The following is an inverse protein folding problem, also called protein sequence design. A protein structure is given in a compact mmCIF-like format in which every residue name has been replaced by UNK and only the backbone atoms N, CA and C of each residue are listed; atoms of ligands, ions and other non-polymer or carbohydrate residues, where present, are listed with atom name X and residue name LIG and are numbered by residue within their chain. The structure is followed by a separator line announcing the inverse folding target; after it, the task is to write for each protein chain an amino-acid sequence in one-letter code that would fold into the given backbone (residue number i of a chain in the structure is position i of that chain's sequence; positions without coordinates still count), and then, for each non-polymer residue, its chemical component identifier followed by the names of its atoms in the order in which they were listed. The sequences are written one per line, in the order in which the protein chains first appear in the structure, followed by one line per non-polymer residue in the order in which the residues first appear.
data_IF_620984804653
#
_entry.id   IF_620984804653
#
_cell.length_a   1.000
_cell.length_b   1.000
_cell.length_c   1.000
_cell.angle_alpha   90.00
_cell.angle_beta   90.00
_cell.angle_gamma   90.00
#
_symmetry.space_group_name_H-M   'P 1'
#
loop_
_entity.id
_entity.type
_entity.pdbx_description
1 polymer ?
#
# COMPACT_ATOMS: atom_id res chain seq x y z
N UNK A 1 18.17 30.13 -6.18
CA UNK A 1 17.10 29.06 -6.31
C UNK A 1 17.46 27.72 -5.73
N UNK A 2 16.76 27.02 -5.69
CA UNK A 2 17.41 25.92 -5.05
C UNK A 2 17.14 24.09 -5.63
N UNK A 3 17.06 22.45 -5.14
CA UNK A 3 17.42 22.19 -6.17
C UNK A 3 15.84 21.49 -6.04
N UNK A 4 15.76 20.82 -7.33
CA UNK A 4 14.08 20.61 -7.66
C UNK A 4 14.44 18.69 -8.00
N UNK A 5 13.96 18.10 -7.51
CA UNK A 5 14.02 16.30 -8.10
C UNK A 5 12.70 16.01 -8.10
N UNK A 6 12.60 15.32 -9.42
CA UNK A 6 11.73 14.12 -10.01
C UNK A 6 11.94 12.90 -10.06
N UNK A 7 11.55 12.13 -9.31
CA UNK A 7 12.01 10.31 -9.06
C UNK A 7 11.12 9.94 -9.13
N UNK A 8 11.50 8.83 -10.38
CA UNK A 8 11.06 8.02 -10.58
C UNK A 8 11.25 6.42 -9.91
N UNK A 9 10.84 5.53 -9.31
CA UNK A 9 11.48 4.52 -9.01
C UNK A 9 10.43 3.28 -9.58
N UNK A 10 11.21 2.29 -10.55
CA UNK A 10 10.70 1.37 -11.58
C UNK A 10 11.11 0.29 -10.24
N UNK A 11 10.96 -1.30 -10.93
CA UNK A 11 11.29 -2.55 -10.33
C UNK A 11 12.65 -2.59 -10.50
N UNK A 12 13.01 -2.43 -11.58
CA UNK A 12 14.47 -2.93 -12.01
C UNK A 12 15.36 -1.58 -11.76
N UNK A 13 14.77 -0.06 -12.26
CA UNK A 13 15.82 1.24 -12.58
C UNK A 13 15.07 2.41 -11.84
N UNK A 14 16.06 3.47 -11.15
CA UNK A 14 15.05 4.20 -10.40
C UNK A 14 15.87 5.18 -11.23
N UNK A 15 14.91 6.24 -11.75
CA UNK A 15 15.24 7.29 -13.01
C UNK A 15 14.70 8.41 -12.05
N UNK A 16 15.76 9.66 -12.41
CA UNK A 16 16.20 10.81 -11.27
C UNK A 16 16.37 12.11 -12.16
N UNK A 17 15.51 12.65 -12.26
CA UNK A 17 15.12 13.64 -13.25
C UNK A 17 15.69 15.34 -12.04
N UNK A 18 16.79 15.97 -11.86
CA UNK A 18 17.32 17.01 -11.47
C UNK A 18 16.94 18.43 -12.18
N UNK A 19 16.47 19.57 -11.50
CA UNK A 19 16.83 20.67 -11.75
C UNK A 19 17.65 21.65 -10.95
N UNK A 20 18.77 21.78 -11.56
CA UNK A 20 19.87 22.93 -10.71
C UNK A 20 19.29 23.92 -10.39
N UNK A 21 19.55 24.77 -9.44
CA UNK A 21 19.93 26.26 -9.19
C UNK A 21 19.73 27.19 -10.33
N UNK A 22 20.76 26.85 -11.32
CA UNK A 22 20.58 27.44 -12.44
C UNK A 22 19.52 27.68 -13.49
N UNK A 23 18.66 26.50 -13.37
CA UNK A 23 17.87 26.24 -14.04
C UNK A 23 18.62 25.21 -15.06
N UNK A 24 19.24 24.74 -15.01
CA UNK A 24 19.62 23.25 -16.13
C UNK A 24 18.99 22.07 -15.80
N UNK A 25 18.91 21.24 -16.28
CA UNK A 25 18.59 19.98 -16.22
C UNK A 25 19.29 18.96 -15.86
N UNK A 26 19.74 18.02 -15.33
CA UNK A 26 20.39 16.75 -15.19
C UNK A 26 19.59 15.61 -14.81
N UNK A 27 19.67 14.74 -15.54
CA UNK A 27 19.37 13.09 -15.31
C UNK A 27 20.82 12.19 -14.79
N UNK A 28 19.89 11.22 -13.91
CA UNK A 28 20.50 9.87 -13.21
C UNK A 28 19.64 8.59 -13.33
N UNK A 29 20.30 7.71 -13.71
CA UNK A 29 19.86 6.35 -13.43
C UNK A 29 20.61 5.23 -12.66
N UNK A 30 20.02 4.93 -12.18
CA UNK A 30 20.55 3.70 -10.96
C UNK A 30 19.85 2.28 -10.93
N UNK A 31 20.34 1.84 -10.51
CA UNK A 31 19.63 -0.02 -10.21
C UNK A 31 18.58 0.65 -8.97
N UNK A 32 17.52 0.45 -8.86
CA UNK A 32 16.23 0.60 -7.85
C UNK A 32 17.02 -0.53 -6.23
N UNK A 33 17.51 -1.51 -6.40
CA UNK A 33 18.22 -2.11 -5.74
C UNK A 33 19.66 -2.61 -5.66
N UNK A 34 20.65 -2.33 -4.62
CA UNK A 34 21.87 -2.33 -5.00
C UNK A 34 22.32 -2.65 -3.54
N UNK A 35 21.95 -3.40 -2.47
CA UNK A 35 22.19 -3.44 -1.43
C UNK A 35 23.97 -3.23 -0.49
N UNK A 36 24.82 -3.69 -1.95
CA UNK A 36 26.36 -3.44 -1.68
C UNK A 36 26.64 -2.12 -1.50
N UNK A 37 25.84 -1.10 -2.50
CA UNK A 37 26.34 0.18 -3.16
C UNK A 37 25.52 1.44 -1.81
N UNK A 38 24.05 1.04 -1.84
CA UNK A 38 22.69 1.83 -1.07
C UNK A 38 22.17 1.22 -0.61
N UNK A 39 21.61 1.62 0.61
CA UNK A 39 19.95 1.12 0.95
C UNK A 39 19.08 1.49 0.20
N UNK A 40 19.22 2.49 -0.19
CA UNK A 40 18.21 3.34 -0.85
C UNK A 40 18.25 4.14 -2.50
N UNK A 41 17.73 3.80 -3.76
CA UNK A 41 18.15 4.43 -4.84
C UNK A 41 17.88 5.90 -4.60
N UNK A 42 16.53 6.15 -4.31
CA UNK A 42 15.94 7.68 -4.40
C UNK A 42 17.28 8.66 -3.69
N UNK A 43 17.58 8.40 -2.25
CA UNK A 43 18.77 8.60 -1.76
C UNK A 43 19.95 9.14 -2.27
N UNK A 44 20.83 7.82 -2.54
CA UNK A 44 21.31 7.70 -3.62
C UNK A 44 21.83 8.40 -4.52
N UNK A 45 20.37 8.41 -5.26
CA UNK A 45 20.90 9.47 -6.25
C UNK A 45 20.02 10.89 -5.98
N UNK A 46 19.91 11.71 -4.96
CA UNK A 46 20.22 12.64 -4.06
C UNK A 46 21.76 13.42 -3.94
N UNK A 47 21.85 11.85 -3.15
CA UNK A 47 23.53 12.39 -2.41
C UNK A 47 24.16 12.58 -3.78
N UNK A 48 24.57 11.71 -4.74
CA UNK A 48 25.18 11.85 -6.27
C UNK A 48 24.70 13.44 -7.00
N UNK A 49 23.30 14.15 -7.20
CA UNK A 49 23.51 15.07 -7.50
C UNK A 49 24.15 16.41 -6.50
N UNK A 50 23.67 16.03 -5.23
CA UNK A 50 24.23 17.41 -3.97
C UNK A 50 25.60 17.15 -3.76
N UNK A 51 26.50 15.94 -3.79
CA UNK A 51 27.68 15.66 -4.17
C UNK A 51 28.25 15.31 -2.27
N UNK A 52 27.51 14.93 -2.06
CA UNK A 52 27.00 14.27 -0.48
C UNK A 52 27.84 12.87 -0.39
N UNK A 53 28.81 12.60 0.30
CA UNK A 53 29.14 11.47 1.02
C UNK A 53 28.15 10.43 1.42
N UNK A 54 28.52 8.88 1.46
CA UNK A 54 28.04 8.27 2.02
C UNK A 54 27.53 8.43 3.81
N UNK A 55 26.52 8.75 4.62
CA UNK A 55 26.46 8.71 5.98
C UNK A 55 26.25 10.28 6.52
N UNK A 56 26.44 11.30 5.65
CA UNK A 56 26.46 12.52 5.46
C UNK A 56 24.83 12.89 5.94
N UNK A 57 25.00 14.00 6.50
CA UNK A 57 23.27 14.26 6.50
C UNK A 57 22.84 14.88 5.29
N UNK A 58 21.94 15.19 4.49
CA UNK A 58 21.54 15.65 3.18
C UNK A 58 21.22 17.22 3.61
N UNK A 59 21.95 18.15 2.75
CA UNK A 59 21.55 19.83 2.85
C UNK A 59 20.02 20.16 2.22
N UNK A 60 19.30 19.93 3.09
CA UNK A 60 17.64 19.80 3.07
C UNK A 60 17.63 21.05 2.93
N UNK A 61 18.33 22.55 2.71
CA UNK A 61 18.20 23.78 3.02
C UNK A 61 18.44 24.08 1.68
N UNK A 62 19.20 23.27 0.79
CA UNK A 62 19.76 23.49 -0.45
C UNK A 62 18.33 22.95 -1.80
N UNK A 63 17.61 22.34 -0.85
CA UNK A 63 16.35 21.32 -1.57
C UNK A 63 14.98 22.10 -1.49
N UNK A 64 14.74 22.69 -3.01
CA UNK A 64 13.15 22.89 -2.74
C UNK A 64 11.83 22.13 -2.76
N UNK A 65 12.17 21.00 -3.55
CA UNK A 65 11.31 20.24 -3.82
C UNK A 65 11.51 18.60 -4.44
N UNK A 66 11.26 17.60 -3.46
CA UNK A 66 11.16 16.52 -4.18
C UNK A 66 9.88 15.65 -4.27
N UNK A 67 10.13 15.07 -5.76
CA UNK A 67 8.68 14.25 -5.89
C UNK A 67 9.05 13.65 -6.34
N UNK A 68 8.31 12.48 -6.06
CA UNK A 68 8.41 10.50 -6.34
C UNK A 68 7.15 10.52 -6.68
N UNK A 69 7.53 9.23 -7.56
CA UNK A 69 6.40 8.69 -8.13
C UNK A 69 7.00 6.71 -8.07
N UNK A 70 5.71 6.11 -8.03
CA UNK A 70 6.74 4.59 -7.92
C UNK A 70 5.94 3.86 -9.12
N UNK A 71 6.29 2.58 -9.54
CA UNK A 71 5.65 1.30 -10.37
C UNK A 71 5.75 0.36 -9.74
N UNK A 72 6.82 0.18 -8.52
CA UNK A 72 7.16 -1.31 -7.89
C UNK A 72 5.77 -1.34 -7.59
N UNK A 73 4.77 -0.86 -7.17
CA UNK A 73 3.56 -1.65 -6.93
C UNK A 73 2.78 -1.79 -7.87
N UNK A 74 2.41 -1.48 -8.93
CA UNK A 74 2.10 -1.97 -10.42
C UNK A 74 2.70 -3.18 -11.02
N UNK A 75 4.25 -2.42 -10.89
CA UNK A 75 4.65 -3.98 -11.74
C UNK A 75 4.36 -5.31 -10.51
N UNK A 76 4.22 -5.52 -9.36
CA UNK A 76 4.16 -6.62 -8.50
C UNK A 76 2.70 -6.62 -7.94
N UNK A 77 2.07 -5.81 -8.53
CA UNK A 77 0.99 -6.82 -9.27
C UNK A 77 0.82 -7.34 -10.24
N UNK A 78 1.02 -7.12 -11.17
CA UNK A 78 0.99 -7.37 -12.59
C UNK A 78 2.13 -8.66 -12.48
N UNK A 79 2.82 -9.14 -12.00
CA UNK A 79 3.84 -10.05 -11.77
C UNK A 79 3.35 -10.86 -10.66
N UNK A 80 2.68 -10.25 -10.11
CA UNK A 80 1.93 -11.31 -8.76
C UNK A 80 2.48 -12.03 -7.89
N UNK A 81 3.89 -11.42 -7.71
CA UNK A 81 4.34 -11.09 -6.68
C UNK A 81 4.26 -10.06 -5.24
N UNK A 82 3.57 -10.63 -4.68
CA UNK A 82 3.45 -10.65 -3.48
C UNK A 82 3.35 -11.59 -2.02
N UNK A 83 3.15 -10.70 -0.76
CA UNK A 83 3.38 -11.51 0.27
C UNK A 83 1.88 -12.43 0.11
N UNK A 84 2.05 -13.77 1.14
CA UNK A 84 0.73 -14.65 1.06
C UNK A 84 0.16 -13.63 2.06
N UNK A 85 -1.01 -13.56 1.56
CA UNK A 85 -1.75 -12.71 2.38
C UNK A 85 -3.07 -13.00 2.46
N UNK A 86 -3.79 -13.05 4.10
CA UNK A 86 -4.85 -13.28 4.51
C UNK A 86 -6.20 -12.57 4.44
N UNK A 87 -6.99 -12.89 3.81
CA UNK A 87 -8.44 -11.59 3.83
C UNK A 87 -9.23 -12.32 4.69
N UNK A 88 -9.55 -11.18 6.01
CA UNK A 88 -10.61 -11.13 6.64
C UNK A 88 -12.16 -10.59 5.81
N UNK A 89 -13.06 -10.82 6.16
CA UNK A 89 -14.02 -10.63 5.27
C UNK A 89 -15.80 -10.86 6.13
N UNK A 90 -16.44 -10.18 6.24
CA UNK A 90 -17.74 -10.16 6.77
C UNK A 90 -18.56 -11.71 6.74
N UNK A 91 -18.71 -12.51 7.82
CA UNK A 91 -19.39 -13.81 7.03
C UNK A 91 -20.78 -13.79 6.13
N UNK A 92 -20.41 -14.75 5.17
CA UNK A 92 -21.32 -14.78 3.90
C UNK A 92 -20.92 -14.31 2.36
N UNK A 93 -19.81 -13.97 3.27
CA UNK A 93 -19.32 -13.10 1.57
C UNK A 93 -17.42 -13.52 1.41
N UNK A 94 -17.50 -14.88 1.90
CA UNK A 94 -16.53 -15.44 1.24
C UNK A 94 -15.90 -15.54 -0.10
N UNK A 95 -16.55 -15.52 -1.05
CA UNK A 95 -16.63 -15.74 -2.46
C UNK A 95 -16.97 -14.29 -2.86
N UNK A 96 -17.34 -13.07 -2.16
CA UNK A 96 -17.40 -11.71 -2.97
C UNK A 96 -16.59 -11.23 -3.92
N UNK A 97 -14.77 -11.49 -3.30
CA UNK A 97 -14.01 -10.82 -4.46
C UNK A 97 -13.17 -11.89 -5.81
N UNK A 98 -13.59 -13.26 -5.15
CA UNK A 98 -13.48 -14.36 -6.39
C UNK A 98 -14.35 -14.37 -7.44
N UNK A 99 -15.70 -13.71 -7.21
CA UNK A 99 -17.15 -13.61 -7.96
C UNK A 99 -17.08 -12.15 -8.53
N UNK A 100 -16.33 -11.12 -8.19
CA UNK A 100 -16.23 -9.97 -8.67
C UNK A 100 -17.38 -9.51 -9.20
N UNK A 101 -17.05 -8.84 -10.46
CA UNK A 101 -18.03 -7.93 -10.97
C UNK A 101 -18.33 -9.03 -12.42
N UNK A 102 -18.35 -10.33 -12.02
CA UNK A 102 -18.56 -11.36 -13.27
C UNK A 102 -18.32 -10.81 -14.37
N UNK A 103 -17.48 -9.96 -14.96
CA UNK A 103 -16.48 -9.67 -16.02
C UNK A 103 -15.72 -11.43 -16.74
N UNK A 104 -16.99 -11.35 -18.21
CA UNK A 104 -16.72 -12.41 -18.93
C UNK A 104 -15.43 -11.96 -20.13
N UNK A 105 -14.46 -11.98 -20.40
CA UNK A 105 -13.39 -12.24 -21.80
C UNK A 105 -14.51 -12.33 -22.61
N UNK A 106 -15.29 -13.43 -23.04
CA UNK A 106 -15.86 -13.78 -24.16
C UNK A 106 -17.96 -14.10 -23.25
N UNK A 107 -19.05 -13.36 -23.91
CA UNK A 107 -19.84 -13.52 -23.30
C UNK A 107 -20.27 -15.30 -23.09
N UNK A 108 -20.25 -16.07 -24.65
CA UNK A 108 -20.56 -16.87 -25.02
C UNK A 108 -20.05 -18.58 -24.24
N UNK A 109 -18.29 -18.07 -23.38
CA UNK A 109 -17.67 -19.24 -23.41
C UNK A 109 -18.41 -19.72 -21.74
N UNK A 110 -18.02 -21.17 -22.43
CA UNK A 110 -18.75 -22.39 -21.61
C UNK A 110 -17.59 -22.46 -20.49
N UNK A 111 -16.17 -22.44 -20.83
CA UNK A 111 -15.36 -22.52 -19.85
C UNK A 111 -14.79 -21.35 -19.29
N UNK A 112 -15.29 -20.73 -18.66
CA UNK A 112 -15.18 -19.56 -17.53
C UNK A 112 -13.42 -19.98 -16.71
N UNK A 113 -12.98 -19.14 -17.15
CA UNK A 113 -11.57 -19.06 -16.44
C UNK A 113 -11.32 -17.74 -15.65
N UNK A 114 -11.68 -18.29 -14.10
CA UNK A 114 -11.62 -16.92 -13.18
C UNK A 114 -10.44 -16.79 -12.70
N UNK A 115 -9.87 -14.92 -12.92
CA UNK A 115 -8.71 -14.64 -12.25
C UNK A 115 -8.07 -15.11 -11.13
N UNK A 116 -6.82 -15.59 -11.26
CA UNK A 116 -6.21 -15.46 -9.89
C UNK A 116 -6.44 -14.58 -8.97
N UNK A 117 -6.73 -15.28 -7.64
CA UNK A 117 -6.67 -14.34 -6.30
C UNK A 117 -5.43 -13.92 -5.69
N UNK A 118 -5.39 -12.90 -5.56
CA UNK A 118 -3.97 -12.05 -4.65
C UNK A 118 -4.14 -12.41 -3.44
N UNK A 119 -4.55 -13.16 -2.62
CA UNK A 119 -4.73 -13.32 -1.64
C UNK A 119 -4.69 -15.22 -0.91
N UNK A 120 -4.30 -15.79 -0.01
CA UNK A 120 -4.00 -17.12 -0.23
C UNK A 120 -4.85 -17.88 0.72
N UNK A 121 -5.46 -17.32 1.65
CA UNK A 121 -6.60 -17.81 2.45
C UNK A 121 -7.40 -16.22 2.65
N UNK A 122 -8.71 -16.89 3.19
CA UNK A 122 -9.84 -16.51 3.25
C UNK A 122 -10.48 -16.78 4.73
N UNK A 123 -10.83 -15.82 5.51
CA UNK A 123 -11.38 -16.52 6.71
C UNK A 123 -12.85 -15.19 7.24
N UNK A 124 -13.61 -16.31 7.44
CA UNK A 124 -15.14 -15.37 7.58
C UNK A 124 -14.96 -15.00 9.28
N UNK A 125 -15.63 -13.31 9.42
CA UNK A 125 -15.56 -13.02 10.66
C UNK A 125 -17.03 -13.21 11.31
N UNK A 126 -17.74 -13.27 12.32
CA UNK A 126 -18.50 -13.10 12.70
C UNK A 126 -19.14 -11.81 13.55
N UNK A 127 -18.97 -11.03 12.19
CA UNK A 127 -19.82 -9.23 12.37
C UNK A 127 -20.70 -9.02 11.18
N UNK A 128 -21.70 -7.71 11.72
CA UNK A 128 -22.22 -7.18 10.44
C UNK A 128 -22.88 -5.93 10.90
N UNK A 129 -22.14 -4.97 10.37
CA UNK A 129 -22.66 -3.76 10.35
C UNK A 129 -23.65 -3.27 9.24
N UNK A 130 -24.87 -2.75 9.92
CA UNK A 130 -26.27 -2.53 8.95
C UNK A 130 -25.65 -1.22 8.12
N UNK A 131 -26.50 -1.01 7.53
CA UNK A 131 -26.49 0.04 6.23
C UNK A 131 -26.52 1.48 6.70
N UNK A 132 -27.13 1.52 7.65
CA UNK A 132 -27.47 2.86 8.82
C UNK A 132 -26.67 3.41 10.25
N UNK A 133 -25.25 1.83 10.39
CA UNK A 133 -24.38 1.92 11.23
C UNK A 133 -24.97 1.51 12.62
N UNK A 134 -26.19 0.61 12.61
CA UNK A 134 -26.74 -0.14 13.22
C UNK A 134 -25.68 -1.49 13.85
N UNK A 135 -25.56 -2.01 14.75
CA UNK A 135 -24.61 -3.36 14.88
C UNK A 135 -25.36 -4.26 14.74
N UNK A 136 -25.95 -4.60 13.51
CA UNK A 136 -26.69 -5.80 13.37
C UNK A 136 -25.63 -7.72 14.18
N UNK A 137 -24.69 -7.61 14.15
CA UNK A 137 -23.64 -8.51 14.84
C UNK A 137 -23.14 -8.09 15.35
N UNK A 138 -22.25 -8.51 16.99
CA UNK A 138 -21.04 -7.82 17.49
C UNK A 138 -20.01 -8.36 16.95
N UNK A 139 -19.11 -7.92 16.74
CA UNK A 139 -18.04 -8.44 16.51
C UNK A 139 -17.73 -9.91 17.41
N UNK A 140 -17.52 -11.14 16.99
CA UNK A 140 -17.03 -12.04 18.00
C UNK A 140 -14.81 -12.24 17.95
N UNK A 141 -14.93 -11.40 18.65
CA UNK A 141 -13.16 -10.73 19.30
C UNK A 141 -12.72 -12.61 19.36
N UNK A 142 -12.83 -13.51 20.13
CA UNK A 142 -12.91 -14.65 20.48
C UNK A 142 -12.81 -15.44 19.12
N UNK A 143 -13.50 -15.99 18.08
CA UNK A 143 -13.65 -15.96 17.10
C UNK A 143 -11.87 -15.61 16.38
N UNK A 144 -12.28 -14.05 16.20
CA UNK A 144 -10.96 -13.49 15.36
C UNK A 144 -9.70 -13.80 16.01
N UNK A 145 -9.27 -13.58 17.04
CA UNK A 145 -8.02 -14.00 17.58
C UNK A 145 -7.56 -15.85 17.75
N UNK A 146 -8.77 -16.53 17.62
CA UNK A 146 -8.12 -17.90 17.41
C UNK A 146 -7.68 -17.79 16.03
N UNK A 147 -8.41 -17.45 14.83
CA UNK A 147 -7.95 -17.40 13.22
C UNK A 147 -7.11 -16.24 12.69
N UNK A 148 -6.91 -15.47 13.99
CA UNK A 148 -5.44 -14.63 13.52
C UNK A 148 -4.08 -15.73 13.89
N UNK A 149 -4.37 -16.16 15.51
CA UNK A 149 -3.24 -17.07 15.51
C UNK A 149 -3.10 -18.45 14.73
N UNK A 150 -4.13 -19.05 14.15
CA UNK A 150 -4.44 -19.82 13.19
C UNK A 150 -3.42 -19.63 11.83
N UNK A 151 -3.77 -18.45 11.13
CA UNK A 151 -3.47 -17.65 10.12
C UNK A 151 -1.64 -17.66 10.34
N UNK A 152 -1.38 -17.17 11.72
CA UNK A 152 0.11 -16.75 12.07
C UNK A 152 0.39 -18.27 12.15
N UNK A 153 0.65 -19.36 12.43
CA UNK A 153 0.58 -20.50 12.67
C UNK A 153 1.05 -21.20 11.14
N UNK A 154 0.53 -20.88 10.04
CA UNK A 154 0.52 -21.29 8.99
C UNK A 154 1.49 -20.23 8.17
N UNK A 155 2.07 -19.38 8.68
CA UNK A 155 3.03 -18.59 7.74
C UNK A 155 2.70 -16.99 7.70
N UNK A 156 1.35 -17.15 7.52
CA UNK A 156 0.97 -15.74 7.25
C UNK A 156 1.44 -14.59 8.18
N UNK A 157 1.81 -13.40 7.05
CA UNK A 157 2.77 -12.14 7.68
C UNK A 157 1.28 -11.15 7.32
N UNK A 158 0.73 -11.28 6.27
CA UNK A 158 -0.26 -9.97 6.18
C UNK A 158 -1.53 -10.49 5.90
N UNK A 159 -2.08 -9.73 6.56
CA UNK A 159 -3.72 -9.84 6.83
C UNK A 159 -3.97 -8.80 5.49
N UNK A 160 -5.21 -8.52 5.43
CA UNK A 160 -6.14 -7.47 4.40
C UNK A 160 -7.42 -7.92 4.88
N UNK A 161 -8.08 -6.52 5.86
CA UNK A 161 -9.32 -6.56 6.40
C UNK A 161 -10.57 -5.60 5.63
N UNK A 162 -11.50 -6.45 5.11
CA UNK A 162 -12.33 -5.95 4.52
C UNK A 162 -13.96 -6.50 4.56
N UNK A 163 -14.68 -5.36 5.80
CA UNK A 163 -15.97 -5.89 6.19
C UNK A 163 -16.91 -5.00 5.21
N UNK A 164 -18.30 -5.37 5.18
CA UNK A 164 -19.42 -4.90 5.07
C UNK A 164 -19.59 -3.62 5.78
N UNK A 165 -19.82 -2.65 4.74
CA UNK A 165 -19.97 -1.20 5.28
C UNK A 165 -18.71 -0.63 5.88
N UNK A 166 -17.58 -1.32 5.88
CA UNK A 166 -16.26 -0.77 6.63
C UNK A 166 -15.94 0.57 6.19
N UNK A 167 -16.19 1.01 4.84
CA UNK A 167 -15.82 2.47 4.09
C UNK A 167 -16.66 3.62 4.67
N UNK A 168 -17.85 3.14 5.70
CA UNK A 168 -18.72 4.32 6.64
C UNK A 168 -18.80 4.15 7.65
N UNK A 169 -18.62 2.82 8.00
CA UNK A 169 -18.63 2.22 10.24
C UNK A 169 -17.48 1.46 10.43
N UNK A 170 -16.43 1.50 10.25
CA UNK A 170 -14.68 1.39 10.17
C UNK A 170 -14.50 0.54 12.20
N UNK A 171 -15.66 0.61 13.03
CA UNK A 171 -15.52 0.09 14.35
C UNK A 171 -15.12 -1.44 14.47
N UNK A 172 -15.47 -1.86 13.76
CA UNK A 172 -15.17 -3.70 13.22
C UNK A 172 -13.95 -3.95 12.54
N UNK A 173 -13.40 -3.24 11.68
CA UNK A 173 -12.66 -2.85 11.12
C UNK A 173 -11.27 -2.88 11.76
N UNK A 174 -11.32 -1.27 12.71
CA UNK A 174 -10.61 -0.75 13.60
C UNK A 174 -10.15 -2.52 14.22
N UNK A 175 -11.10 -2.35 14.60
CA UNK A 175 -10.91 -3.30 15.87
C UNK A 175 -9.93 -4.48 15.80
N UNK A 176 -10.12 -5.21 14.95
CA UNK A 176 -9.67 -6.67 14.31
C UNK A 176 -8.01 -5.82 13.43
N UNK A 177 -8.27 -4.69 13.11
CA UNK A 177 -6.66 -4.15 13.03
C UNK A 177 -5.84 -4.07 13.79
N UNK A 178 -6.50 -3.88 15.33
CA UNK A 178 -5.47 -3.50 16.15
C UNK A 178 -5.23 -5.07 16.52
N UNK A 179 -5.92 -5.95 16.45
CA UNK A 179 -5.72 -7.14 17.33
C UNK A 179 -5.01 -7.98 16.48
N UNK A 180 -5.05 -7.80 15.30
CA UNK A 180 -3.69 -7.99 14.22
C UNK A 180 -2.44 -7.94 14.58
N UNK A 181 -2.58 -6.49 14.52
CA UNK A 181 -1.11 -5.55 15.28
C UNK A 181 -0.53 -6.52 16.52
N UNK A 182 -1.39 -6.66 17.35
CA UNK A 182 -1.53 -7.48 18.68
C UNK A 182 -0.43 -8.68 18.58
N UNK A 183 -1.29 -9.48 17.42
CA UNK A 183 -0.74 -10.76 16.89
C UNK A 183 0.38 -11.34 16.68
N UNK A 184 1.24 -9.63 15.88
CA UNK A 184 2.42 -9.97 15.46
C UNK A 184 2.04 -9.76 14.25
N UNK A 185 1.24 -9.57 13.05
CA UNK A 185 1.56 -9.53 11.89
C UNK A 185 2.07 -8.22 11.12
N UNK A 186 2.98 -8.65 10.17
CA UNK A 186 3.97 -7.29 9.81
C UNK A 186 3.09 -6.23 9.24
N UNK A 187 2.21 -6.96 8.17
CA UNK A 187 1.55 -5.95 7.53
C UNK A 187 0.05 -6.45 7.81
N UNK A 188 -0.31 -5.04 8.11
CA UNK A 188 -2.13 -4.98 8.75
C UNK A 188 -2.65 -4.03 7.55
N UNK A 189 -4.04 -4.14 6.35
CA UNK A 189 -4.27 -3.26 5.51
C UNK A 189 -5.59 -3.18 5.73
N UNK A 190 -6.50 -2.99 6.54
CA UNK A 190 -7.81 -2.39 6.81
C UNK A 190 -8.94 -1.56 5.42
N UNK A 191 -9.69 -1.60 5.07
CA UNK A 191 -10.25 -1.27 4.08
C UNK A 191 -10.34 0.26 4.00
N UNK A 192 -10.96 0.28 5.04
CA UNK A 192 -11.40 1.87 5.39
C UNK A 192 -10.39 3.00 5.44
N UNK A 193 -9.28 2.82 5.22
CA UNK A 193 -7.76 3.52 6.05
C UNK A 193 -7.03 3.18 4.12
N UNK A 194 -7.16 1.96 3.25
CA UNK A 194 -6.83 2.00 2.33
C UNK A 194 -7.18 2.56 1.20
N UNK A 195 -8.52 2.15 0.98
CA UNK A 195 -9.19 3.29 -0.06
C UNK A 195 -11.09 2.90 0.51
N UNK A 196 -11.40 3.70 1.28
CA UNK A 196 -12.80 3.87 1.45
C UNK A 196 -14.52 4.03 0.03
N UNK A 197 -14.19 2.53 -0.49
CA UNK A 197 -14.56 2.73 -2.17
C UNK A 197 -16.02 2.11 -1.23
N UNK A 198 -17.08 2.38 -1.53
CA UNK A 198 -18.50 1.80 -1.08
C UNK A 198 -18.80 0.23 -1.67
N UNK A 199 -18.32 0.31 -2.28
CA UNK A 199 -18.74 -1.37 -3.21
C UNK A 199 -16.83 -2.05 -2.72
N UNK A 200 -17.91 -3.24 -2.27
CA UNK A 200 -17.18 -4.24 -1.31
C UNK A 200 -15.74 -4.88 -2.18
N UNK A 201 -16.55 -4.72 -3.38
CA UNK A 201 -15.39 -5.65 -4.46
C UNK A 201 -14.17 -4.71 -4.55
N UNK A 202 -13.77 -3.46 -5.51
CA UNK A 202 -13.24 -2.22 -5.27
C UNK A 202 -12.41 -2.46 -4.29
N UNK A 203 -13.38 -1.85 -2.75
CA UNK A 203 -12.59 -1.93 -1.95
C UNK A 203 -11.61 -2.96 -1.72
N UNK A 204 -12.33 -4.21 -1.79
CA UNK A 204 -11.32 -5.32 -0.98
C UNK A 204 -10.25 -5.62 -2.06
N UNK A 205 -10.20 -5.51 -3.55
CA UNK A 205 -9.25 -5.66 -4.29
C UNK A 205 -8.12 -4.60 -3.82
N UNK A 206 -8.71 -3.28 -3.62
CA UNK A 206 -7.57 -2.17 -3.30
C UNK A 206 -6.72 -2.93 -2.15
N UNK A 207 -7.51 -3.41 -0.85
CA UNK A 207 -7.19 -3.29 0.39
C UNK A 207 -6.32 -4.98 0.35
N UNK A 208 -6.15 -5.89 -0.62
CA UNK A 208 -5.02 -7.30 -0.49
C UNK A 208 -4.16 -6.62 -1.44
N UNK A 209 -4.09 -5.59 -2.52
CA UNK A 209 -2.95 -4.97 -2.95
C UNK A 209 -2.39 -4.55 -1.72
N UNK A 210 -2.80 -3.90 -0.91
CA UNK A 210 -2.05 -3.65 -0.21
C UNK A 210 -0.98 -3.71 0.46
N UNK A 211 -1.02 -5.16 0.86
CA UNK A 211 0.01 -5.47 2.06
C UNK A 211 1.14 -6.42 1.07
N UNK A 212 2.16 -5.02 1.38
CA UNK A 212 3.84 -5.31 0.95
C UNK A 212 4.53 -4.70 1.77
N UNK A 213 5.92 -5.59 1.09
CA UNK A 213 6.76 -6.04 1.97
C UNK A 213 7.62 -4.60 2.46
N UNK A 214 8.13 -4.54 3.53
CA UNK A 214 8.82 -4.07 4.69
C UNK A 214 9.72 -2.88 3.69
N UNK A 215 10.57 -2.96 2.22
CA UNK A 215 11.22 -1.98 1.35
C UNK A 215 10.34 -1.20 0.59
N UNK A 216 9.04 -0.90 0.91
CA UNK A 216 8.59 0.26 0.00
C UNK A 216 8.09 1.16 1.29
N UNK A 217 7.52 0.53 2.68
CA UNK A 217 7.31 1.51 3.68
C UNK A 217 8.36 2.12 4.49
N UNK A 218 9.50 1.62 4.12
CA UNK A 218 11.00 2.66 5.07
C UNK A 218 11.03 3.54 3.89
N UNK A 219 10.46 3.82 2.60
CA UNK A 219 11.22 4.50 1.45
C UNK A 219 10.17 5.82 1.80
N UNK A 220 8.88 5.34 1.77
CA UNK A 220 7.98 6.75 2.57
C UNK A 220 8.04 6.87 3.97
N UNK A 221 8.54 6.36 4.41
CA UNK A 221 9.16 6.72 5.80
C UNK A 221 10.00 7.75 6.33
N UNK A 222 11.07 7.28 5.82
CA UNK A 222 12.08 8.02 5.47
C UNK A 222 11.90 9.17 4.74
N UNK A 223 11.14 9.43 3.84
CA UNK A 223 10.54 10.78 3.09
C UNK A 223 9.77 11.47 3.86
N UNK A 224 9.35 11.42 5.19
CA UNK A 224 8.38 11.93 6.33
C UNK A 224 9.47 12.60 7.16
N UNK A 225 10.44 11.42 7.67
CA UNK A 225 11.44 11.65 8.85
C UNK A 225 12.70 12.48 8.38
N UNK A 226 13.36 12.83 7.26
CA UNK A 226 14.37 12.96 7.12
C UNK A 226 14.14 14.59 5.60
N UNK A 227 12.98 14.61 5.70
CA UNK A 227 13.14 15.66 4.55
C UNK A 227 11.81 16.70 4.18
N UNK A 228 11.05 16.40 5.60
CA UNK A 228 9.89 17.38 6.16
C UNK A 228 9.63 17.78 7.22
N UNK A 229 9.44 19.18 7.37
CA UNK A 229 9.05 19.69 8.90
C UNK A 229 7.57 19.68 9.00
N UNK A 230 7.14 19.26 8.00
CA UNK A 230 5.41 19.44 8.13
C UNK A 230 4.81 17.95 7.79
N UNK A 231 4.11 17.51 8.89
CA UNK A 231 3.32 16.39 8.58
C UNK A 231 2.12 16.27 7.47
N UNK A 232 2.95 15.02 6.19
CA UNK A 232 1.67 15.61 4.98
C UNK A 232 0.59 14.18 5.31
N UNK A 233 -0.09 14.36 5.42
CA UNK A 233 -0.91 13.04 5.92
C UNK A 233 -1.47 12.61 4.58
N UNK A 234 -0.69 11.30 4.35
CA UNK A 234 -0.58 10.83 3.44
C UNK A 234 -1.93 10.15 3.39
N UNK A 235 -2.88 10.82 2.39
CA UNK A 235 -4.17 9.93 1.89
C UNK A 235 -4.44 9.95 0.65
N UNK A 236 -4.75 8.69 0.75
CA UNK A 236 -4.59 8.10 -1.21
C UNK A 236 -4.34 8.06 -2.21
N UNK A 237 -3.91 7.59 -3.02
CA UNK A 237 -3.51 7.98 -4.24
C UNK A 237 -4.11 9.38 -5.01
N UNK A 238 -5.52 9.53 -4.95
CA UNK A 238 -6.10 11.04 -5.11
C UNK A 238 -5.54 11.87 -4.19
N UNK A 239 -4.98 12.30 -3.11
CA UNK A 239 -4.51 13.67 -2.41
C UNK A 239 -3.28 13.20 -3.47
N UNK A 240 -2.31 12.72 -3.87
CA UNK A 240 -1.53 13.26 -5.05
C UNK A 240 -1.52 14.14 -6.12
N UNK A 241 -3.49 14.14 -6.63
CA UNK A 241 -3.18 14.89 -7.41
C UNK A 241 -3.66 16.07 -7.12
N UNK A 242 -4.22 16.43 -6.11
CA UNK A 242 -4.69 17.80 -5.80
C UNK A 242 -4.21 18.49 -5.11
N UNK A 243 -2.32 18.42 -4.78
CA UNK A 243 -1.37 18.73 -3.77
C UNK A 243 -0.58 19.69 -5.19
N UNK A 244 -0.63 19.29 -6.37
CA UNK A 244 0.06 19.87 -7.68
C UNK A 244 -0.94 20.68 -8.10
N UNK A 245 -2.30 20.98 -8.01
CA UNK A 245 -3.35 22.10 -8.51
C UNK A 245 -3.41 23.31 -8.32
N UNK A 246 -2.95 24.38 -7.31
CA UNK A 246 -2.81 24.96 -6.99
C UNK A 246 -1.85 25.48 -7.22
N UNK A 247 -1.33 25.93 -7.98
CA UNK A 247 -0.23 27.47 -8.01
C UNK A 247 0.04 27.72 -9.75
#
# INVERSE_FOLDING_TARGET
MRWQFWIDRGGTFTDIVARRPDGTLATHKLLSENPEQYRDAAIAGLRHFLEVPAGAAIPVEKIEAVKMGTTVATNALLERKGEPTVLFITQGFRDQLRIAYQNRPRIFDRNIRLPELLYRKVVEVYERMGARGDVVRALDETQVLRELDAARAEGFRSIAIAFLHGYRFREHEARVAQLAHEAGFEQVSASHEVSPLMKIVSRGDTTVVSPRPTSFISALTLCETETCSKPARFASSKAWLSCCGKR
#
